data_IF_450192308726
#
_entry.id   IF_450192308726
#
_cell.length_a   1.000
_cell.length_b   1.000
_cell.length_c   1.000
_cell.angle_alpha   90.00
_cell.angle_beta   90.00
_cell.angle_gamma   90.00
#
_symmetry.space_group_name_H-M   'P 1'
#
loop_
_entity.id
_entity.type
_entity.pdbx_description
1 polymer ?
#
# COMPACT_ATOMS: atom_id res chain seq x y z
N UNK A 1 -32.17 -13.88 -13.55
CA UNK A 1 -32.23 -13.42 -12.26
C UNK A 1 -31.54 -14.50 -11.46
N UNK A 2 -30.03 -14.07 -11.01
CA UNK A 2 -29.20 -14.49 -9.98
C UNK A 2 -29.87 -14.30 -8.95
N UNK A 3 -30.19 -15.48 -8.16
CA UNK A 3 -30.59 -15.46 -6.85
C UNK A 3 -29.57 -14.87 -5.42
N UNK A 4 -30.00 -13.73 -4.80
CA UNK A 4 -28.99 -13.53 -4.25
C UNK A 4 -29.00 -14.18 -3.09
N UNK A 5 -27.85 -14.70 -2.65
CA UNK A 5 -27.44 -15.69 -1.15
C UNK A 5 -28.47 -14.97 -0.09
N UNK A 6 -29.24 -15.30 0.44
CA UNK A 6 -29.77 -15.76 2.03
C UNK A 6 -29.10 -14.43 3.11
N UNK A 7 -29.42 -14.10 3.89
CA UNK A 7 -28.29 -13.72 4.78
C UNK A 7 -27.84 -14.97 5.52
N UNK A 8 -26.82 -15.00 5.85
CA UNK A 8 -26.21 -16.73 6.50
C UNK A 8 -27.34 -16.52 7.60
N UNK A 9 -27.81 -18.08 7.87
CA UNK A 9 -29.09 -18.08 9.16
C UNK A 9 -28.06 -18.76 10.16
N UNK A 10 -26.75 -19.20 10.51
CA UNK A 10 -25.92 -19.54 11.68
C UNK A 10 -26.41 -18.35 12.81
N UNK A 11 -26.95 -19.06 14.12
CA UNK A 11 -27.51 -18.54 14.82
C UNK A 11 -26.16 -17.65 15.63
N UNK A 12 -25.63 -16.40 16.16
CA UNK A 12 -25.05 -16.33 16.47
C UNK A 12 -24.66 -17.29 17.92
N UNK A 13 -23.91 -18.07 18.05
CA UNK A 13 -23.65 -19.16 18.69
C UNK A 13 -22.60 -18.57 20.01
N UNK A 14 -22.98 -18.36 20.71
CA UNK A 14 -22.08 -17.69 22.18
C UNK A 14 -21.08 -18.51 22.74
N UNK A 15 -20.56 -19.96 22.01
CA UNK A 15 -19.84 -20.84 22.42
C UNK A 15 -18.48 -20.84 21.25
N UNK A 16 -18.57 -19.86 20.11
CA UNK A 16 -16.72 -20.07 19.35
C UNK A 16 -16.05 -19.79 20.43
N UNK A 17 -15.33 -19.91 21.21
CA UNK A 17 -14.15 -19.43 22.18
C UNK A 17 -12.65 -19.16 21.39
N UNK A 18 -12.87 -20.14 20.25
CA UNK A 18 -11.89 -19.63 19.37
C UNK A 18 -12.06 -18.56 18.18
N UNK A 19 -13.16 -17.90 17.92
CA UNK A 19 -13.15 -16.89 17.46
C UNK A 19 -13.15 -15.61 18.38
N UNK A 20 -13.70 -15.63 19.40
CA UNK A 20 -13.46 -14.37 20.60
C UNK A 20 -11.89 -14.33 20.66
N UNK A 21 -11.01 -15.39 20.74
CA UNK A 21 -9.51 -15.73 21.38
C UNK A 21 -9.10 -15.40 19.86
N UNK A 22 -9.22 -15.37 18.43
CA UNK A 22 -8.64 -14.91 17.20
C UNK A 22 -8.98 -13.47 17.24
N UNK A 23 -10.25 -12.80 17.57
CA UNK A 23 -11.14 -11.17 17.91
C UNK A 23 -10.12 -10.56 18.62
N UNK A 24 -9.55 -11.15 19.77
CA UNK A 24 -9.00 -10.24 21.12
C UNK A 24 -7.46 -10.24 20.25
N UNK A 25 -7.15 -10.96 19.99
CA UNK A 25 -5.49 -11.05 19.15
C UNK A 25 -5.38 -10.33 18.02
N UNK A 26 -6.35 -10.06 17.56
CA UNK A 26 -6.49 -8.65 16.02
C UNK A 26 -6.46 -7.55 16.86
N UNK A 27 -7.73 -7.47 18.09
CA UNK A 27 -7.49 -5.74 18.80
C UNK A 27 -6.41 -5.83 18.90
N UNK A 28 -5.90 -6.56 20.01
CA UNK A 28 -4.31 -6.45 20.62
C UNK A 28 -2.94 -5.85 19.40
N UNK A 29 -3.28 -6.56 18.06
CA UNK A 29 -2.63 -5.88 17.42
C UNK A 29 -2.68 -4.67 16.94
N UNK A 30 -3.90 -4.12 16.29
CA UNK A 30 -4.53 -3.33 15.92
C UNK A 30 -4.95 -2.18 16.39
N UNK A 31 -4.75 -2.23 17.96
CA UNK A 31 -4.64 -1.21 18.94
C UNK A 31 -3.34 -0.77 19.91
N UNK A 32 -3.33 -2.00 20.76
CA UNK A 32 -2.03 -1.79 21.48
C UNK A 32 -1.16 -1.75 20.82
N UNK A 33 -0.62 -2.84 20.12
CA UNK A 33 0.90 -2.99 19.27
C UNK A 33 0.94 -2.08 18.83
N UNK A 34 0.27 -1.55 17.75
CA UNK A 34 0.20 -0.04 16.93
C UNK A 34 0.42 1.19 17.30
N UNK A 35 -0.32 1.19 18.63
CA UNK A 35 0.09 2.54 19.40
C UNK A 35 1.30 2.31 19.94
N UNK A 36 1.64 1.43 20.38
CA UNK A 36 3.12 1.20 21.41
C UNK A 36 4.55 1.25 19.91
N UNK A 37 3.67 1.35 18.87
CA UNK A 37 4.95 1.30 17.51
C UNK A 37 4.89 3.22 17.48
N UNK A 38 3.86 3.68 17.40
CA UNK A 38 3.96 5.09 17.40
C UNK A 38 4.83 5.35 18.01
N UNK A 39 4.26 5.06 19.59
CA UNK A 39 5.41 5.38 20.72
C UNK A 39 6.25 5.27 20.30
N UNK A 40 6.85 4.25 20.25
CA UNK A 40 8.56 3.72 19.75
C UNK A 40 9.14 4.48 18.64
N UNK A 41 8.18 5.11 17.50
CA UNK A 41 8.68 5.45 16.40
C UNK A 41 9.13 7.18 17.02
N UNK A 42 8.05 7.55 18.08
CA UNK A 42 8.02 8.96 18.61
C UNK A 42 8.95 9.32 19.65
N UNK A 43 9.55 8.19 20.24
CA UNK A 43 10.39 8.39 21.20
C UNK A 43 12.01 8.42 20.53
N UNK A 44 11.78 7.94 19.14
CA UNK A 44 13.60 7.76 18.75
C UNK A 44 13.39 9.07 17.57
N UNK A 45 12.23 9.33 17.33
CA UNK A 45 11.96 10.67 15.87
C UNK A 45 11.11 11.13 16.52
N UNK A 46 10.90 12.58 16.98
CA UNK A 46 10.12 13.37 17.16
C UNK A 46 9.17 13.76 16.45
N UNK A 47 8.28 13.37 16.33
CA UNK A 47 6.91 14.05 15.63
C UNK A 47 7.58 15.07 14.20
N UNK A 48 7.54 16.31 15.25
CA UNK A 48 8.03 17.95 14.42
C UNK A 48 9.21 17.04 13.40
N UNK A 49 9.83 16.13 13.55
CA UNK A 49 11.33 15.94 12.83
C UNK A 49 11.06 14.82 11.82
N UNK A 50 9.92 14.12 11.68
CA UNK A 50 9.49 12.56 11.31
C UNK A 50 9.71 12.90 10.02
N UNK A 51 9.38 14.44 8.98
CA UNK A 51 9.45 14.74 7.33
C UNK A 51 10.85 14.83 7.21
N UNK A 52 11.57 15.26 8.49
CA UNK A 52 12.92 15.74 7.82
C UNK A 52 13.80 14.22 7.59
N UNK A 53 13.55 13.43 9.11
CA UNK A 53 14.04 12.27 9.05
C UNK A 53 13.45 11.22 7.85
N UNK A 54 12.27 11.30 7.16
CA UNK A 54 11.66 10.81 6.38
C UNK A 54 12.79 11.15 4.85
N UNK A 55 12.98 12.38 5.09
CA UNK A 55 13.33 12.59 3.59
C UNK A 55 15.17 12.32 3.79
N UNK A 56 15.85 12.69 4.91
CA UNK A 56 17.23 12.23 4.74
C UNK A 56 17.65 10.68 4.59
N UNK A 57 16.18 10.00 4.91
CA UNK A 57 16.34 8.57 4.49
C UNK A 57 15.80 8.31 3.38
N UNK A 58 15.68 8.53 2.35
CA UNK A 58 14.67 8.85 1.58
C UNK A 58 15.52 7.12 0.06
N UNK A 59 16.75 7.33 0.06
CA UNK A 59 17.19 6.53 -0.59
C UNK A 59 17.77 5.28 -0.16
N UNK A 60 17.61 5.64 0.83
CA UNK A 60 17.54 4.13 1.83
C UNK A 60 16.03 3.26 2.23
N UNK A 61 15.19 4.31 2.80
CA UNK A 61 13.60 3.41 2.33
C UNK A 61 13.43 3.12 0.46
N UNK A 62 13.92 3.84 -0.21
CA UNK A 62 13.28 3.12 -1.66
C UNK A 62 14.10 1.92 -1.86
N UNK A 63 14.83 1.50 -1.67
CA UNK A 63 15.39 0.18 -1.63
C UNK A 63 15.31 -0.78 -0.82
N UNK A 64 14.04 -0.45 0.64
CA UNK A 64 13.20 -1.42 0.96
C UNK A 64 12.18 -2.02 0.36
N UNK A 65 12.18 -3.29 0.12
CA UNK A 65 11.49 -4.14 -1.10
C UNK A 65 9.87 -4.12 -0.20
N UNK A 66 9.94 -4.22 1.20
CA UNK A 66 8.98 -4.67 2.15
C UNK A 66 7.78 -3.00 1.90
N UNK A 67 8.18 -2.18 1.49
CA UNK A 67 7.64 -0.80 1.15
C UNK A 67 6.68 -0.75 -0.21
N UNK A 68 5.67 -0.94 -0.20
CA UNK A 68 4.77 -0.98 -1.28
C UNK A 68 4.60 0.27 -2.20
N UNK A 69 4.35 0.24 -3.24
CA UNK A 69 4.16 1.63 -3.65
C UNK A 69 2.87 2.69 -3.17
N UNK A 70 1.69 1.77 -2.33
CA UNK A 70 1.20 3.00 -2.05
C UNK A 70 1.60 3.16 -0.59
N UNK A 71 2.33 3.20 -0.10
CA UNK A 71 3.14 3.58 1.26
C UNK A 71 4.35 4.36 0.89
N UNK A 72 5.04 3.94 -0.24
CA UNK A 72 5.85 4.90 -0.65
C UNK A 72 5.37 6.37 -1.40
N UNK A 73 3.90 6.18 -1.92
CA UNK A 73 3.26 7.84 -2.13
C UNK A 73 2.79 8.05 -0.62
N UNK A 74 2.05 7.24 0.73
CA UNK A 74 2.33 8.14 1.71
C UNK A 74 3.30 8.47 2.27
N UNK A 75 4.34 8.06 2.43
CA UNK A 75 5.79 8.84 2.50
C UNK A 75 6.47 9.92 2.16
N UNK A 76 5.62 9.77 0.69
CA UNK A 76 6.56 10.85 -0.28
C UNK A 76 5.52 11.52 -0.86
N UNK A 77 4.46 12.16 -0.37
CA UNK A 77 3.00 12.60 -1.31
C UNK A 77 3.37 14.03 -2.22
N UNK A 78 2.40 13.72 -3.17
CA UNK A 78 2.96 15.00 -4.49
C UNK A 78 2.97 16.17 -3.76
N UNK A 79 3.57 17.43 -4.22
CA UNK A 79 3.24 18.85 -3.68
C UNK A 79 1.90 19.01 -3.22
N UNK A 80 1.62 19.47 -2.13
CA UNK A 80 0.65 20.35 -1.68
C UNK A 80 -0.41 19.32 -0.82
N UNK A 81 0.43 17.89 -0.99
CA UNK A 81 -0.63 17.17 0.11
C UNK A 81 0.18 17.23 1.27
N UNK A 82 -0.59 17.16 2.59
CA UNK A 82 -0.24 16.93 4.13
C UNK A 82 0.98 16.06 3.86
N UNK A 83 2.34 16.10 4.67
CA UNK A 83 3.02 14.72 5.16
C UNK A 83 2.30 13.57 5.90
N UNK A 84 3.08 12.47 6.28
CA UNK A 84 2.30 11.95 6.69
C UNK A 84 2.59 12.05 8.64
N UNK A 85 1.74 11.77 9.37
CA UNK A 85 2.06 11.50 11.05
C UNK A 85 2.27 9.94 11.40
N UNK A 86 2.54 9.93 12.71
CA UNK A 86 2.79 8.86 13.29
C UNK A 86 1.57 7.66 12.88
N UNK A 87 0.14 8.73 13.34
CA UNK A 87 -1.21 7.98 13.54
C UNK A 87 -1.85 7.59 12.10
N UNK A 88 -1.38 7.78 11.17
CA UNK A 88 -1.49 7.59 9.58
C UNK A 88 -0.54 6.21 8.90
N UNK A 89 0.37 6.19 9.94
CA UNK A 89 1.20 4.85 9.63
C UNK A 89 -0.01 3.22 9.77
N UNK A 90 0.08 2.44 9.25
CA UNK A 90 -0.14 1.06 9.34
C UNK A 90 1.47 0.67 10.30
N UNK A 91 0.89 -0.72 10.68
CA UNK A 91 1.29 -1.53 11.92
C UNK A 91 2.86 -2.11 10.63
N UNK A 92 2.64 -2.65 9.69
CA UNK A 92 3.28 -2.71 8.62
C UNK A 92 4.59 -1.88 8.54
N UNK A 93 4.12 -0.75 7.88
CA UNK A 93 4.98 0.59 7.92
C UNK A 93 5.90 1.50 9.08
N UNK A 94 4.94 1.13 9.95
CA UNK A 94 5.73 1.48 11.53
C UNK A 94 7.18 0.46 11.65
N UNK A 95 6.58 -0.45 12.01
CA UNK A 95 7.85 -1.62 12.28
C UNK A 95 9.07 -1.18 10.94
N UNK A 96 8.53 -1.14 9.77
CA UNK A 96 9.93 -1.10 8.45
C UNK A 96 10.61 0.61 9.29
N UNK A 97 9.96 1.57 9.48
CA UNK A 97 10.32 2.61 9.87
C UNK A 97 11.31 2.56 11.31
N UNK A 98 10.81 1.59 12.07
CA UNK A 98 11.40 2.10 13.31
C UNK A 98 12.90 1.00 12.96
N UNK A 99 12.63 -0.45 12.31
CA UNK A 99 14.08 -1.17 12.16
C UNK A 99 14.67 -0.64 11.25
N UNK A 100 14.73 0.69 10.36
CA UNK A 100 15.41 1.22 9.42
C UNK A 100 15.87 2.74 9.57
N UNK A 101 14.99 3.86 10.28
CA UNK A 101 15.49 4.61 10.55
C UNK A 101 15.41 5.32 12.01
N UNK A 102 15.25 4.72 12.67
CA UNK A 102 15.20 5.22 14.49
C UNK A 102 16.58 4.64 14.87
N UNK A 103 17.74 4.09 14.29
CA UNK A 103 19.30 4.28 14.97
C UNK A 103 18.92 2.78 16.08
N UNK A 104 18.15 2.19 16.05
CA UNK A 104 17.97 0.76 17.11
C UNK A 104 19.06 -0.27 16.08
N UNK A 105 19.57 -0.99 16.99
CA UNK A 105 21.07 -1.70 17.36
C UNK A 105 19.83 -3.18 16.87
N UNK A 106 20.56 -3.38 15.60
CA UNK A 106 19.17 -5.02 15.65
C UNK A 106 20.12 -6.36 16.82
N UNK A 107 19.31 -7.08 16.97
CA UNK A 107 19.38 -7.86 17.75
C UNK A 107 20.82 -8.70 17.01
N UNK A 108 20.83 -9.84 17.68
CA UNK A 108 22.39 -10.72 17.60
C UNK A 108 22.24 -11.11 15.63
N UNK A 109 21.34 -12.18 15.48
CA UNK A 109 20.75 -12.68 14.13
C UNK A 109 20.59 -11.74 13.27
N UNK A 110 20.16 -10.47 13.58
CA UNK A 110 19.36 -8.77 12.51
C UNK A 110 18.24 -9.40 12.60
N UNK A 111 17.72 -8.00 12.04
CA UNK A 111 16.12 -8.12 11.79
C UNK A 111 15.56 -9.00 10.94
N UNK A 112 14.83 -9.56 11.52
CA UNK A 112 13.59 -10.43 10.68
C UNK A 112 14.04 -12.00 10.60
N UNK A 113 15.49 -12.24 11.09
CA UNK A 113 15.84 -13.71 11.32
C UNK A 113 15.43 -14.05 12.91
N UNK A 114 15.88 -15.05 13.19
CA UNK A 114 15.50 -15.86 14.15
C UNK A 114 16.03 -15.19 15.36
N UNK A 115 14.91 -15.44 16.47
CA UNK A 115 15.33 -14.38 17.58
C UNK A 115 15.57 -15.33 18.34
N UNK A 116 17.08 -15.35 19.20
CA UNK A 116 17.24 -16.16 20.10
C UNK A 116 16.58 -16.27 21.79
N UNK A 117 16.54 -17.65 22.46
CA UNK A 117 15.62 -17.21 23.60
C UNK A 117 16.57 -16.45 24.75
N UNK A 118 15.33 -15.63 25.10
CA UNK A 118 15.56 -14.76 26.33
C UNK A 118 16.37 -13.52 25.92
N UNK A 119 16.61 -13.47 24.73
CA UNK A 119 17.00 -11.91 23.80
C UNK A 119 15.88 -11.13 23.91
N UNK A 120 15.67 -9.75 25.41
CA UNK A 120 15.01 -8.75 25.83
C UNK A 120 15.84 -7.50 25.16
N UNK A 121 16.37 -7.65 24.24
CA UNK A 121 16.80 -6.18 23.15
C UNK A 121 15.89 -5.59 22.94
N UNK A 122 15.04 -4.13 22.52
CA UNK A 122 14.34 -3.65 21.82
C UNK A 122 14.17 -3.95 20.57
N UNK A 123 14.74 -4.87 20.07
CA UNK A 123 14.46 -5.16 18.38
C UNK A 123 14.00 -6.31 18.69
N UNK A 124 14.93 -7.38 19.53
CA UNK A 124 13.88 -9.01 19.53
C UNK A 124 12.73 -8.60 19.88
N UNK A 125 12.10 -7.62 20.91
CA UNK A 125 11.03 -7.63 21.50
C UNK A 125 10.12 -7.34 19.98
N UNK A 126 10.48 -5.92 19.34
CA UNK A 126 9.73 -5.59 18.02
C UNK A 126 9.77 -6.60 17.27
N UNK A 127 10.50 -7.45 16.84
CA UNK A 127 10.64 -8.72 16.29
C UNK A 127 9.70 -9.52 16.46
N UNK A 128 9.69 -10.24 17.51
CA UNK A 128 8.70 -10.97 17.94
C UNK A 128 7.36 -10.68 17.96
N UNK A 129 6.94 -9.13 18.11
CA UNK A 129 5.65 -8.99 17.60
C UNK A 129 5.06 -8.95 16.16
N UNK A 130 6.16 -8.23 15.65
CA UNK A 130 6.07 -8.80 14.14
C UNK A 130 5.62 -10.02 13.54
N UNK A 131 6.65 -11.49 13.72
CA UNK A 131 6.22 -12.39 13.91
C UNK A 131 5.09 -12.92 13.78
N UNK A 132 5.09 -12.52 16.00
CA UNK A 132 3.23 -12.95 15.89
C UNK A 132 1.86 -12.67 15.01
N UNK A 133 2.14 -11.08 14.67
CA UNK A 133 1.06 -11.02 13.65
C UNK A 133 1.22 -11.26 12.00
N UNK A 134 2.50 -11.96 11.68
CA UNK A 134 2.38 -12.15 10.66
C UNK A 134 2.01 -14.24 10.62
N UNK A 135 1.96 -14.40 11.75
CA UNK A 135 1.48 -15.53 11.90
C UNK A 135 -0.09 -15.73 11.96
N UNK A 136 -0.38 -14.22 12.98
CA UNK A 136 -2.02 -14.36 12.86
C UNK A 136 -2.71 -13.70 11.46
N UNK A 137 -1.88 -13.30 10.86
CA UNK A 137 -2.67 -12.92 9.13
C UNK A 137 -2.65 -14.54 8.15
N UNK A 138 -2.14 -15.03 8.50
CA UNK A 138 -2.50 -16.67 8.18
C UNK A 138 -3.46 -17.00 9.18
N UNK A 139 -3.65 -16.89 10.15
CA UNK A 139 -5.38 -17.68 10.45
C UNK A 139 -6.39 -16.54 10.20
N UNK A 140 -6.30 -15.81 9.13
CA UNK A 140 -7.38 -14.63 8.89
C UNK A 140 -8.43 -15.80 7.80
N UNK A 141 -7.98 -16.41 6.99
CA UNK A 141 -9.44 -17.44 6.53
C UNK A 141 -10.39 -17.97 7.06
N UNK A 142 -9.42 -18.59 8.58
CA UNK A 142 -10.37 -19.09 9.38
C UNK A 142 -11.08 -18.19 10.32
N UNK A 143 -10.79 -17.19 10.70
CA UNK A 143 -11.31 -16.40 12.02
C UNK A 143 -11.04 -16.85 13.20
N UNK A 144 -10.34 -17.76 13.63
CA UNK A 144 -10.74 -18.73 14.48
C UNK A 144 -8.92 -19.21 15.37
N UNK A 145 -8.87 -19.24 16.37
CA UNK A 145 -7.37 -19.82 17.24
C UNK A 145 -7.94 -20.42 18.34
N UNK A 146 -7.45 -21.44 18.41
CA UNK A 146 -7.65 -22.31 19.77
C UNK A 146 -7.17 -21.50 20.82
N UNK A 147 -7.52 -22.00 21.79
CA UNK A 147 -7.18 -21.71 23.29
C UNK A 147 -5.52 -21.65 23.63
N UNK A 148 -4.80 -22.98 23.06
CA UNK A 148 -3.60 -23.01 23.61
C UNK A 148 -2.76 -21.95 22.61
N UNK A 149 -2.93 -22.28 21.60
CA UNK A 149 -2.59 -21.15 20.35
C UNK A 149 -2.54 -19.46 20.58
N UNK A 150 -4.33 -19.27 21.21
CA UNK A 150 -3.93 -18.05 21.80
C UNK A 150 -3.10 -17.42 22.90
N UNK A 151 -2.93 -18.44 24.58
CA UNK A 151 -2.68 -18.24 25.33
C UNK A 151 -1.00 -18.29 24.99
N UNK A 152 -0.75 -19.24 23.90
CA UNK A 152 0.84 -19.05 23.75
C UNK A 152 1.78 -17.73 23.09
N UNK A 153 0.90 -17.28 22.14
CA UNK A 153 0.64 -16.43 20.94
C UNK A 153 0.71 -14.68 22.08
N UNK A 154 -0.24 -15.04 23.27
CA UNK A 154 -0.72 -13.61 24.06
C UNK A 154 0.80 -13.73 24.94
N UNK A 155 0.83 -14.82 25.60
CA UNK A 155 1.95 -14.43 26.74
C UNK A 155 3.33 -13.92 25.83
N UNK A 156 3.70 -14.31 24.46
CA UNK A 156 4.71 -13.84 23.80
C UNK A 156 4.88 -12.33 23.19
N UNK A 157 3.66 -11.90 23.30
CA UNK A 157 2.98 -10.48 22.93
C UNK A 157 2.83 -9.53 24.00
N UNK A 158 2.35 -10.52 25.23
CA UNK A 158 2.21 -9.57 26.34
C UNK A 158 4.09 -9.28 27.33
N UNK A 159 4.98 -10.35 27.27
CA UNK A 159 6.27 -10.41 27.41
C UNK A 159 6.66 -9.13 26.81
N UNK A 160 6.85 -8.96 25.28
CA UNK A 160 7.35 -8.46 24.57
C UNK A 160 6.92 -6.50 24.59
N UNK A 161 5.50 -6.47 24.71
CA UNK A 161 5.41 -5.49 25.01
C UNK A 161 5.42 -4.35 26.35
N UNK A 162 5.22 -5.40 27.51
CA UNK A 162 5.91 -5.47 28.71
C UNK A 162 7.35 -4.74 28.83
N UNK A 163 7.89 -5.63 28.36
CA UNK A 163 9.58 -5.36 27.90
C UNK A 163 9.68 -3.64 27.65
N UNK A 164 9.42 -3.72 26.10
CA UNK A 164 9.53 -2.32 25.58
C UNK A 164 8.95 -1.47 26.41
N UNK A 165 7.93 -1.27 27.04
CA UNK A 165 7.64 -0.24 27.86
C UNK A 165 8.02 0.20 29.02
N UNK A 166 8.95 -1.17 29.62
CA UNK A 166 10.02 -0.36 30.99
C UNK A 166 11.02 -0.25 30.32
N UNK A 167 11.23 -0.78 28.95
CA UNK A 167 12.89 0.16 28.48
C UNK A 167 13.05 1.34 28.09
N UNK A 168 11.42 1.51 27.33
CA UNK A 168 11.46 3.12 26.90
C UNK A 168 10.41 4.23 27.45
N UNK A 169 10.01 3.93 28.41
CA UNK A 169 8.86 4.49 29.14
C UNK A 169 9.24 4.64 30.71
N UNK A 170 9.63 3.13 31.16
CA UNK A 170 9.54 3.11 32.75
C UNK A 170 8.05 3.17 33.04
N UNK A 171 6.91 3.32 32.22
CA UNK A 171 5.55 3.11 32.95
C UNK A 171 4.56 1.81 33.00
N UNK A 172 3.43 2.06 32.84
CA UNK A 172 2.56 0.92 32.94
C UNK A 172 1.23 0.90 32.50
N UNK A 173 1.34 1.57 30.90
CA UNK A 173 0.31 2.21 30.52
C UNK A 173 -0.32 1.09 29.51
N UNK A 174 0.78 0.45 29.14
CA UNK A 174 0.21 -0.52 27.86
C UNK A 174 0.29 -1.73 28.67
N UNK A 175 1.48 -2.13 29.41
CA UNK A 175 0.65 -3.30 30.30
C UNK A 175 -0.72 -3.16 31.03
N UNK A 176 -0.85 -2.26 31.57
CA UNK A 176 -2.50 -2.01 31.61
C UNK A 176 -3.39 -2.14 30.79
N UNK A 177 -3.40 -1.68 29.55
CA UNK A 177 -4.11 -1.87 28.43
C UNK A 177 -4.47 -3.33 28.04
N UNK A 178 -3.30 -3.78 27.89
CA UNK A 178 -3.04 -5.91 27.34
C UNK A 178 -4.04 -6.19 28.98
N UNK A 179 -3.77 -6.52 29.65
CA UNK A 179 -4.49 -6.56 31.19
C UNK A 179 -6.17 -6.69 30.80
N UNK A 180 -6.34 -5.29 30.92
CA UNK A 180 -7.71 -4.75 30.18
C UNK A 180 -8.23 -5.89 29.14
N UNK A 181 -7.61 -5.89 28.04
CA UNK A 181 -8.36 -6.12 26.96
C UNK A 181 -8.36 -8.24 26.82
N UNK A 182 -7.08 -8.36 27.88
CA UNK A 182 -6.98 -9.59 28.33
C UNK A 182 -8.58 -10.43 28.71
N UNK A 183 -8.73 -9.42 29.94
CA UNK A 183 -10.08 -9.14 30.81
C UNK A 183 -11.50 -8.76 30.58
N UNK A 184 -11.35 -8.16 29.25
CA UNK A 184 -12.41 -7.88 28.33
C UNK A 184 -13.18 -8.99 28.04
N UNK A 185 -14.68 -8.81 28.78
CA UNK A 185 -15.57 -9.88 28.37
C UNK A 185 -16.23 -9.68 27.42
N UNK A 186 -16.35 -10.68 26.18
CA UNK A 186 -17.31 -10.27 24.86
C UNK A 186 -18.15 -10.56 24.84
N UNK A 187 -19.05 -9.51 25.47
CA UNK A 187 -20.13 -9.58 25.76
C UNK A 187 -20.88 -9.23 24.55
N UNK A 188 -22.41 -8.93 24.62
CA UNK A 188 -22.70 -8.94 22.79
C UNK A 188 -22.84 -7.39 22.80
N UNK A 189 -22.67 -6.59 23.57
CA UNK A 189 -22.66 -5.24 23.58
C UNK A 189 -21.18 -5.17 23.00
N UNK A 190 -20.09 -5.67 23.53
CA UNK A 190 -18.88 -5.14 23.87
C UNK A 190 -18.56 -5.72 22.30
N UNK A 191 -19.03 -6.90 21.69
CA UNK A 191 -18.69 -7.41 20.47
C UNK A 191 -19.27 -6.41 19.28
N UNK A 192 -20.36 -5.87 19.50
CA UNK A 192 -20.77 -5.18 18.72
C UNK A 192 -20.03 -4.21 18.23
N UNK A 193 -19.81 -3.21 19.11
CA UNK A 193 -18.48 -2.02 19.27
C UNK A 193 -17.23 -2.51 18.65
N UNK A 194 -16.38 -3.81 18.87
CA UNK A 194 -15.56 -4.51 18.56
C UNK A 194 -15.33 -4.72 16.76
N UNK A 195 -16.62 -5.11 16.80
CA UNK A 195 -17.27 -5.54 15.18
C UNK A 195 -17.06 -4.23 14.08
N UNK A 196 -17.94 -3.01 14.72
CA UNK A 196 -17.72 -2.06 14.99
C UNK A 196 -16.58 -1.13 14.02
N UNK A 197 -15.70 -1.24 15.01
CA UNK A 197 -14.14 -0.83 14.99
C UNK A 197 -13.33 -1.17 13.95
N UNK A 198 -13.47 -2.40 13.65
CA UNK A 198 -13.01 -3.32 13.06
C UNK A 198 -13.29 -3.10 11.12
N UNK A 199 -14.70 -3.35 11.28
CA UNK A 199 -15.64 -3.31 10.21
C UNK A 199 -15.22 -1.54 9.95
N UNK A 200 -15.60 -0.97 10.48
CA UNK A 200 -15.01 0.36 10.00
C UNK A 200 -13.62 1.05 9.36
N UNK A 201 -12.61 -0.14 9.93
CA UNK A 201 -10.83 -0.16 9.81
C UNK A 201 -10.74 -0.53 8.37
N UNK A 202 -12.03 -1.96 8.22
CA UNK A 202 -11.79 -2.18 6.60
C UNK A 202 -12.80 -1.62 5.83
N UNK A 203 -14.21 -0.83 6.24
CA UNK A 203 -14.28 -0.17 4.94
C UNK A 203 -13.79 1.05 4.59
N UNK A 204 -12.99 1.41 5.70
CA UNK A 204 -12.16 3.07 5.20
C UNK A 204 -10.77 2.35 4.20
N UNK A 205 -10.39 1.24 4.36
CA UNK A 205 -9.59 0.36 3.67
C UNK A 205 -9.51 0.28 1.91
N UNK A 206 -11.25 -0.73 2.09
CA UNK A 206 -11.99 -0.77 1.02
C UNK A 206 -12.61 1.01 -0.12
N UNK A 207 -12.83 1.92 1.05
CA UNK A 207 -13.36 3.00 -0.06
C UNK A 207 -11.97 3.51 -0.34
N UNK A 208 -10.94 3.86 0.18
CA UNK A 208 -9.82 4.11 -0.22
C UNK A 208 -8.97 3.47 -1.75
N UNK A 209 -9.23 1.97 -1.08
CA UNK A 209 -9.01 1.35 -2.68
C UNK A 209 -9.73 1.43 -3.89
N UNK A 210 -10.82 1.36 -3.52
CA UNK A 210 -11.85 1.75 -4.38
C UNK A 210 -11.42 3.10 -5.14
N UNK A 211 -11.37 4.20 -4.57
CA UNK A 211 -11.55 5.54 -5.08
C UNK A 211 -9.79 6.00 -6.01
N UNK A 212 -9.17 5.22 -5.42
CA UNK A 212 -7.88 4.68 -5.96
C UNK A 212 -7.75 3.98 -7.70
N UNK A 213 -8.94 3.03 -7.41
CA UNK A 213 -8.81 2.42 -8.91
C UNK A 213 -9.81 3.21 -9.97
N UNK A 214 -10.87 3.82 -9.03
CA UNK A 214 -11.26 4.97 -10.19
C UNK A 214 -10.61 6.13 -10.85
N UNK A 215 -9.75 6.57 -9.51
CA UNK A 215 -8.55 7.32 -10.37
C UNK A 215 -7.63 6.58 -10.93
N UNK A 216 -7.31 5.48 -11.36
CA UNK A 216 -6.49 4.77 -12.16
C UNK A 216 -7.07 4.52 -13.37
N UNK A 217 -8.15 4.38 -13.16
CA UNK A 217 -8.75 4.16 -14.48
C UNK A 217 -9.58 5.28 -15.06
N UNK A 218 -9.51 6.49 -14.50
CA UNK A 218 -9.80 8.00 -15.13
C UNK A 218 -8.14 8.32 -15.63
N UNK A 219 -7.03 7.79 -15.34
CA UNK A 219 -5.83 7.71 -15.42
C UNK A 219 -5.52 7.50 -16.98
N UNK A 220 -6.09 6.10 -16.97
CA UNK A 220 -5.83 5.58 -17.95
C UNK A 220 -6.37 5.89 -19.48
N UNK A 221 -8.14 6.10 -18.89
CA UNK A 221 -8.63 6.79 -20.00
C UNK A 221 -8.56 7.97 -21.12
N UNK A 222 -7.66 8.55 -19.41
CA UNK A 222 -7.08 10.01 -20.44
C UNK A 222 -5.80 10.02 -21.46
N UNK A 223 -4.75 8.79 -20.99
CA UNK A 223 -3.46 8.48 -22.00
C UNK A 223 -3.67 7.56 -22.86
N UNK A 224 -5.25 6.78 -23.03
CA UNK A 224 -5.83 6.09 -23.83
C UNK A 224 -6.04 7.40 -24.99
N UNK A 225 -6.87 8.15 -24.73
CA UNK A 225 -7.42 9.43 -25.89
C UNK A 225 -6.37 10.19 -26.31
N UNK A 226 -5.36 10.77 -25.28
CA UNK A 226 -4.15 11.46 -26.20
C UNK A 226 -3.27 10.71 -26.87
N UNK A 227 -3.33 9.26 -26.50
CA UNK A 227 -2.59 8.54 -28.10
C UNK A 227 -3.48 8.63 -29.15
N UNK A 228 -4.69 8.26 -28.88
CA UNK A 228 -5.73 8.61 -30.23
C UNK A 228 -5.17 9.68 -31.20
N UNK A 229 -5.98 10.61 -30.03
CA UNK A 229 -5.26 12.09 -30.73
C UNK A 229 -4.01 12.61 -31.51
N UNK A 230 -2.75 11.64 -30.94
CA UNK A 230 -1.19 12.09 -31.25
C UNK A 230 -1.38 11.15 -32.33
N UNK A 231 -2.54 9.81 -32.89
CA UNK A 231 -2.24 8.94 -33.79
C UNK A 231 -3.07 9.71 -35.14
N UNK A 232 -4.22 10.26 -34.89
CA UNK A 232 -4.62 11.12 -35.63
C UNK A 232 -4.45 11.94 -36.39
N UNK A 233 -3.77 13.06 -35.05
CA UNK A 233 -2.79 13.85 -36.15
C UNK A 233 -1.63 13.35 -36.98
N UNK A 234 -0.78 12.30 -36.62
CA UNK A 234 -0.08 11.90 -37.36
C UNK A 234 -0.29 11.44 -38.51
N UNK A 235 -1.41 10.72 -38.74
CA UNK A 235 -2.12 10.09 -40.04
C UNK A 235 -2.13 11.09 -40.75
N UNK A 236 -2.93 12.66 -39.82
CA UNK A 236 -3.41 13.90 -41.20
C UNK A 236 -2.14 14.53 -41.73
N UNK A 237 -1.09 14.58 -40.71
CA UNK A 237 0.33 14.83 -41.36
C UNK A 237 0.81 13.80 -42.63
N UNK A 238 0.73 12.88 -42.32
CA UNK A 238 1.39 11.63 -42.96
C UNK A 238 0.50 12.03 -44.45
N UNK A 239 -0.76 11.95 -44.60
CA UNK A 239 -1.80 12.06 -45.88
C UNK A 239 -1.12 13.19 -46.71
N UNK A 240 -1.08 14.39 -45.64
CA UNK A 240 -0.88 15.83 -46.17
C UNK A 240 0.61 15.59 -46.96
N UNK A 241 1.59 15.06 -46.56
CA UNK A 241 3.10 14.96 -47.30
C UNK A 241 2.56 14.00 -48.36
N UNK A 242 2.18 12.71 -48.34
CA UNK A 242 1.82 11.87 -49.34
C UNK A 242 0.95 12.60 -50.81
N UNK A 243 -0.19 13.65 -50.42
CA UNK A 243 -0.87 14.10 -51.70
C UNK A 243 0.08 14.99 -51.52
N UNK A 244 1.29 15.83 -51.34
CA UNK A 244 2.23 16.68 -51.87
C UNK A 244 2.87 16.68 -52.95
N UNK A 245 3.36 15.39 -52.46
CA UNK A 245 4.56 14.36 -53.09
C UNK A 245 3.80 13.49 -54.53
N UNK A 246 2.59 13.54 -54.00
CA UNK A 246 2.01 12.87 -56.11
C UNK A 246 1.49 14.15 -56.32
N UNK A 247 0.95 15.50 -55.98
CA UNK A 247 0.65 16.13 -56.51
C UNK A 247 2.03 17.19 -57.41
N UNK A 248 3.40 17.04 -56.86
CA UNK A 248 4.45 17.87 -57.39
C UNK A 248 4.65 16.23 -58.30
N UNK A 249 4.75 15.34 -58.61
CA UNK A 249 4.92 14.00 -59.38
C UNK A 249 4.20 14.31 -60.42
N UNK A 250 2.67 14.74 -60.28
CA UNK A 250 1.64 14.88 -61.24
C UNK A 250 2.02 16.20 -62.50
N UNK A 251 2.56 16.97 -61.28
CA UNK A 251 2.72 18.26 -62.60
C UNK A 251 4.22 17.72 -62.82
N UNK A 252 5.25 16.90 -62.70
CA UNK A 252 5.99 16.87 -63.38
C UNK A 252 6.40 16.51 -64.63
N UNK A 253 5.48 15.38 -64.27
CA UNK A 253 4.60 14.11 -65.89
C UNK A 253 4.00 15.11 -67.00
N UNK A 254 3.14 16.01 -65.97
CA UNK A 254 2.20 16.69 -67.03
C UNK A 254 3.00 17.81 -68.31
N UNK A 255 4.53 18.45 -67.27
CA UNK A 255 5.16 18.99 -68.10
C UNK A 255 5.78 18.56 -68.99
N UNK A 256 6.81 17.32 -68.57
CA UNK A 256 7.27 16.70 -69.59
C UNK A 256 6.34 15.87 -70.71
N UNK A 257 5.11 15.86 -71.24
CA UNK A 257 4.08 15.60 -71.68
C UNK A 257 3.91 16.74 -72.41
N UNK A 258 3.78 17.73 -72.31
CA UNK A 258 3.20 18.86 -72.55
C UNK A 258 5.02 19.46 -73.76
N UNK A 259 6.30 19.18 -72.80
CA UNK A 259 7.21 19.76 -73.65
C UNK A 259 7.78 18.05 -74.64
N UNK A 260 6.94 17.87 -75.27
CA UNK A 260 6.76 16.35 -75.92
C UNK A 260 6.15 16.34 -76.70
N UNK A 261 4.90 16.93 -76.47
CA UNK A 261 3.88 17.23 -77.77
C UNK A 261 4.57 18.50 -78.65
N UNK A 262 5.31 19.71 -77.69
CA UNK A 262 5.70 21.19 -78.48
C UNK A 262 7.15 20.33 -78.98
N UNK A 263 7.81 19.78 -79.30
CA UNK A 263 8.79 18.99 -79.86
C UNK A 263 8.48 18.44 -80.95
N UNK A 264 7.28 17.26 -81.05
CA UNK A 264 6.95 16.75 -82.11
C UNK A 264 6.35 18.11 -83.37
N UNK A 265 5.52 18.83 -82.71
CA UNK A 265 4.59 19.83 -83.64
C UNK A 265 6.12 20.44 -84.25
N UNK A 266 7.23 21.04 -83.47
CA UNK A 266 8.72 21.81 -84.17
C UNK A 266 9.11 21.45 -84.85
N UNK A 267 9.28 19.15 -85.06
CA UNK A 267 9.63 18.59 -85.48
C UNK A 267 9.12 18.45 -87.27
N UNK A 268 7.85 18.28 -86.67
CA UNK A 268 6.65 18.16 -88.23
C UNK A 268 6.74 19.34 -89.30
N UNK A 269 6.52 20.35 -88.59
CA UNK A 269 6.84 21.96 -88.78
C UNK A 269 8.37 22.17 -89.94
N UNK A 270 9.26 21.70 -89.28
CA UNK A 270 10.70 21.33 -89.91
C UNK A 270 10.86 20.66 -90.97
N UNK A 271 9.64 19.69 -91.60
CA UNK A 271 10.12 18.58 -92.11
C UNK A 271 8.93 19.33 -93.39
N UNK A 272 8.24 20.37 -93.48
CA UNK A 272 7.04 20.75 -94.46
C UNK A 272 7.98 22.17 -95.35
#
# INVERSE_FOLDING_TARGET
MASLPGPSSVPYNWQNKATENFSRMCQLIVTICSDLFRDILSHYIPPANLRTELDKNKNKLDKVKSINPQQKRLLYPDPGKASPMAKDLDFSLLYVLIRNICGITPHKNGWGDNIENGDNSIAACIDRIRLQRNLLSGHSKTGSMDTAAFHSTWTVLENSIIEIEKQLTGGDMFKRAVKALYLCELSPASTKRYVEEITLAFKKNTVMKKARLDKVEDQQNSVTQEFRERFEEFETSLLSILQGRLSALNNNIEGRLIGMEQKIEDSVERNE
#
